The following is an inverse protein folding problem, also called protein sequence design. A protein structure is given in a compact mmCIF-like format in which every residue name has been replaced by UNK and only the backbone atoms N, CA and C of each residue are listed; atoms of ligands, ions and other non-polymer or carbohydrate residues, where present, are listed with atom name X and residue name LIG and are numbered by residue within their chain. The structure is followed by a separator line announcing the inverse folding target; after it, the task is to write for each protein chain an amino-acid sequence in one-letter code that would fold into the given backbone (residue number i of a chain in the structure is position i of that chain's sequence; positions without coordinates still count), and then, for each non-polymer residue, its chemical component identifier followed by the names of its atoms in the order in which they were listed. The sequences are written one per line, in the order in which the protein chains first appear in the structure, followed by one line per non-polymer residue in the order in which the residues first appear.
data_IF_098352578531
#
_entry.id   IF_098352578531
#
_cell.length_a   1.000
_cell.length_b   1.000
_cell.length_c   1.000
_cell.angle_alpha   90.00
_cell.angle_beta   90.00
_cell.angle_gamma   90.00
#
_symmetry.space_group_name_H-M   'P 1'
#
loop_
_entity.id
_entity.type
_entity.pdbx_description
1 polymer ?
#
# COMPACT_ATOMS: atom_id res chain seq x y z
N UNK A 1 8.47 9.38 -12.92
CA UNK A 1 7.51 9.46 -14.21
C UNK A 1 8.80 11.35 -14.22
N UNK A 2 8.30 10.85 -15.43
CA UNK A 2 8.38 12.98 -16.12
C UNK A 2 8.20 13.44 -15.07
N UNK A 3 8.76 14.51 -14.58
CA UNK A 3 7.80 15.13 -13.30
C UNK A 3 6.87 15.98 -13.62
N UNK A 4 5.54 14.88 -13.75
CA UNK A 4 4.36 14.80 -13.45
C UNK A 4 3.16 13.74 -13.35
N UNK A 5 2.38 13.18 -12.69
CA UNK A 5 1.43 12.19 -12.54
C UNK A 5 0.96 12.17 -14.41
N UNK A 6 0.84 10.57 -14.89
CA UNK A 6 0.09 10.58 -16.58
C UNK A 6 -0.21 9.45 -16.31
N UNK A 7 -1.56 9.17 -17.24
CA UNK A 7 -1.99 7.99 -17.25
C UNK A 7 -0.82 6.65 -17.68
N UNK A 8 0.03 6.88 -18.06
CA UNK A 8 1.37 6.09 -18.30
C UNK A 8 1.23 5.02 -16.81
N UNK A 9 1.33 6.07 -16.10
CA UNK A 9 1.69 5.70 -14.47
C UNK A 9 0.82 4.81 -14.11
N UNK A 10 -1.07 4.49 -14.64
CA UNK A 10 -1.76 4.06 -13.99
C UNK A 10 -1.70 2.02 -14.01
N UNK A 11 -1.68 1.73 -15.22
CA UNK A 11 -1.02 -0.21 -14.84
C UNK A 11 -0.19 -0.03 -13.32
N UNK A 12 0.85 0.85 -13.32
CA UNK A 12 1.70 0.13 -12.43
C UNK A 12 1.24 0.71 -11.03
N UNK A 13 0.35 1.90 -10.54
CA UNK A 13 -0.53 1.74 -9.02
C UNK A 13 -1.05 0.51 -8.99
N UNK A 14 -2.13 0.52 -10.14
CA UNK A 14 -3.23 -0.91 -9.88
C UNK A 14 -2.72 -1.92 -9.77
N UNK A 15 -1.10 -2.65 -10.00
CA UNK A 15 -0.38 -3.59 -9.51
C UNK A 15 0.22 -3.64 -8.43
N UNK A 16 0.49 -2.16 -7.64
CA UNK A 16 0.92 -2.24 -6.31
C UNK A 16 -0.17 -2.59 -5.58
N UNK A 17 -1.89 -1.82 -5.86
CA UNK A 17 -2.98 -1.95 -5.52
C UNK A 17 -3.32 -3.22 -4.99
N UNK A 18 -2.91 -4.02 -6.13
CA UNK A 18 -3.16 -5.97 -5.52
C UNK A 18 -2.28 -6.27 -4.69
N UNK A 19 -1.47 -5.64 -3.99
CA UNK A 19 -0.77 -5.73 -2.51
C UNK A 19 -1.70 -6.04 -1.41
N UNK A 20 -2.84 -5.42 -1.59
CA UNK A 20 -3.81 -5.83 -0.65
C UNK A 20 -4.45 -6.97 -0.63
N UNK A 21 -4.72 -7.68 -1.83
CA UNK A 21 -5.26 -9.05 -2.00
C UNK A 21 -4.06 -9.96 -2.14
N UNK A 22 -2.54 -10.40 -1.82
CA UNK A 22 -2.11 -10.66 -2.34
C UNK A 22 -1.55 -11.51 -0.60
N UNK A 23 -1.65 -12.80 0.02
CA UNK A 23 -1.38 -13.47 0.81
C UNK A 23 -0.39 -14.46 0.35
N UNK A 24 -0.08 -15.28 1.92
CA UNK A 24 1.05 -16.28 1.35
C UNK A 24 0.83 -17.06 2.52
N UNK A 25 1.12 -18.27 3.04
CA UNK A 25 0.65 -19.26 3.93
C UNK A 25 1.17 -19.35 5.39
N UNK A 26 2.34 -18.43 4.78
CA UNK A 26 3.83 -18.43 5.93
C UNK A 26 3.51 -17.17 6.91
N UNK A 27 2.51 -16.46 6.45
CA UNK A 27 1.84 -15.08 7.60
C UNK A 27 0.60 -14.61 7.00
N UNK A 28 -0.13 -14.33 8.67
CA UNK A 28 -1.12 -13.96 8.48
C UNK A 28 -1.55 -12.43 7.12
N UNK A 29 -2.67 -12.09 7.24
CA UNK A 29 -2.91 -10.25 6.28
C UNK A 29 -2.33 -10.82 5.16
N UNK A 30 -2.83 -8.99 4.18
CA UNK A 30 -2.18 -9.12 3.12
C UNK A 30 -0.10 -8.49 2.83
N UNK A 31 0.41 -8.71 2.05
CA UNK A 31 1.38 -7.97 2.01
C UNK A 31 1.63 -6.58 2.08
N UNK A 32 0.40 -6.34 1.85
CA UNK A 32 0.10 -4.37 2.76
C UNK A 32 0.04 -4.33 4.06
N UNK A 33 -1.06 -5.44 4.65
CA UNK A 33 -1.04 -5.18 6.02
C UNK A 33 0.72 -5.51 6.52
N UNK A 34 1.09 -6.48 6.10
CA UNK A 34 2.19 -6.86 7.31
C UNK A 34 3.42 -5.78 6.74
N UNK A 35 4.11 -5.15 5.93
CA UNK A 35 4.75 -3.88 5.40
C UNK A 35 3.65 -2.84 6.77
N UNK A 36 2.56 -2.41 6.25
CA UNK A 36 1.95 -1.56 7.69
C UNK A 36 3.04 -2.05 8.80
N UNK A 37 2.58 -2.97 9.35
CA UNK A 37 2.93 -3.41 10.58
C UNK A 37 4.21 -3.41 10.84
N UNK A 38 5.51 -3.84 9.68
CA UNK A 38 6.62 -3.56 10.38
C UNK A 38 7.07 -2.24 9.76
N UNK A 39 6.75 -1.61 8.95
CA UNK A 39 7.08 -0.08 9.28
C UNK A 39 6.38 0.69 10.64
N UNK A 40 5.05 0.55 11.16
CA UNK A 40 5.11 0.82 12.60
C UNK A 40 5.97 -0.09 13.36
N UNK A 41 6.18 -1.24 13.82
CA UNK A 41 7.47 -1.93 14.45
C UNK A 41 8.52 -1.27 14.15
N UNK A 42 9.35 -0.71 13.22
CA UNK A 42 10.65 0.06 12.96
C UNK A 42 10.25 1.33 13.51
N UNK A 43 9.60 2.22 13.26
CA UNK A 43 8.72 3.60 13.37
C UNK A 43 9.47 3.99 15.04
N UNK A 44 9.04 2.83 15.53
CA UNK A 44 8.32 3.27 17.21
C UNK A 44 9.41 2.36 17.84
N UNK A 45 10.46 1.38 17.59
CA UNK A 45 11.67 0.74 17.92
C UNK A 45 12.32 1.72 17.34
N UNK A 46 12.30 2.77 16.94
CA UNK A 46 13.35 4.21 16.71
C UNK A 46 14.29 4.23 15.50
N UNK A 47 13.77 3.50 14.61
CA UNK A 47 14.71 3.71 13.45
C UNK A 47 14.51 4.59 12.95
N UNK A 48 15.43 5.23 11.87
CA UNK A 48 15.46 5.81 10.84
C UNK A 48 14.43 5.94 9.93
N UNK A 49 13.09 7.21 10.06
CA UNK A 49 12.31 7.13 9.16
C UNK A 49 12.41 7.04 7.79
N UNK A 50 13.36 7.95 7.61
CA UNK A 50 14.11 7.73 5.82
C UNK A 50 14.59 6.79 5.57
N UNK A 51 15.24 5.13 6.51
CA UNK A 51 15.54 4.01 5.82
C UNK A 51 13.88 3.15 5.89
N UNK A 52 13.36 3.29 6.95
CA UNK A 52 12.11 2.87 7.35
C UNK A 52 11.23 2.58 5.83
N UNK A 53 11.26 4.07 5.16
CA UNK A 53 10.17 4.68 4.20
C UNK A 53 10.90 3.59 2.85
N UNK A 54 12.40 3.89 2.89
CA UNK A 54 12.95 3.24 1.39
C UNK A 54 12.75 1.84 1.36
N UNK A 55 13.18 0.81 3.12
CA UNK A 55 12.47 -0.72 3.09
C UNK A 55 10.96 -0.71 2.87
N UNK A 56 10.11 -0.09 2.60
CA UNK A 56 8.54 -0.09 2.97
C UNK A 56 8.32 -0.31 1.52
N UNK A 57 8.60 1.01 1.04
CA UNK A 57 8.14 1.50 -0.45
C UNK A 57 9.28 0.75 -1.38
N UNK A 58 10.22 0.36 -1.29
CA UNK A 58 11.63 -0.79 -2.53
C UNK A 58 10.50 -1.97 -2.14
N UNK A 59 10.16 -2.41 -0.84
CA UNK A 59 9.49 -4.19 -0.86
C UNK A 59 8.25 -4.12 -1.23
N UNK A 60 7.30 -2.50 -1.54
CA UNK A 60 6.37 -2.82 -2.27
C UNK A 60 6.46 -2.54 -3.78
N UNK A 61 7.81 -2.15 -4.17
CA UNK A 61 7.94 -2.10 -5.64
C UNK A 61 7.99 -3.39 -6.21
N UNK A 62 9.02 -3.99 -5.70
CA UNK A 62 9.15 -5.80 -5.61
C UNK A 62 8.31 -6.56 -5.57
N UNK A 63 7.62 -6.27 -4.32
CA UNK A 63 6.13 -7.32 -4.06
C UNK A 63 5.28 -7.31 -5.38
N UNK A 64 5.12 -6.20 -6.12
CA UNK A 64 4.31 -5.99 -7.58
C UNK A 64 4.69 -7.58 -8.44
N UNK A 65 5.70 -7.81 -8.50
CA UNK A 65 6.10 -8.78 -9.08
C UNK A 65 6.50 -10.11 -8.68
N UNK A 66 7.30 -9.81 -7.59
CA UNK A 66 7.62 -11.28 -6.93
C UNK A 66 6.47 -12.41 -5.86
N UNK A 67 5.33 -11.07 -5.44
CA UNK A 67 4.55 -11.41 -5.09
C UNK A 67 5.57 -11.29 -3.21
N UNK A 68 4.89 -12.58 -2.31
CA UNK A 68 5.83 -12.43 -0.91
C UNK A 68 6.94 -13.28 -0.88
N UNK A 69 7.42 -13.14 -2.37
CA UNK A 69 9.38 -13.57 -2.12
C UNK A 69 9.87 -12.67 -2.04
N UNK A 70 10.56 -12.48 -0.93
CA UNK A 70 11.12 -11.24 -0.27
C UNK A 70 12.78 -11.80 0.03
N UNK A 71 13.62 -11.03 0.84
CA UNK A 71 15.08 -11.20 0.46
C UNK A 71 14.65 -12.49 1.57
N UNK A 72 14.23 -12.44 2.87
CA UNK A 72 14.14 -13.52 3.47
C UNK A 72 13.94 -14.65 3.01
N UNK A 73 12.68 -14.90 2.41
CA UNK A 73 12.03 -15.50 1.77
C UNK A 73 13.30 -16.37 0.31
N UNK A 74 13.90 -15.75 0.00
CA UNK A 74 14.59 -16.24 -1.40
C UNK A 74 15.90 -16.32 -0.69
N UNK A 75 16.47 -16.17 0.58
CA UNK A 75 17.32 -16.75 1.34
C UNK A 75 17.11 -18.24 1.80
N UNK A 76 15.92 -18.49 2.22
CA UNK A 76 15.62 -19.72 3.08
C UNK A 76 15.59 -20.25 1.83
N UNK A 77 14.73 -20.02 0.26
CA UNK A 77 14.98 -20.83 -0.91
C UNK A 77 16.35 -21.13 -1.26
N UNK A 78 17.23 -20.92 -0.81
CA UNK A 78 18.79 -20.96 -0.86
C UNK A 78 19.48 -20.24 -1.65
N UNK A 79 18.91 -19.15 -2.20
CA UNK A 79 19.58 -18.36 -3.15
C UNK A 79 21.10 -17.06 -2.69
N UNK A 80 21.07 -17.49 -1.50
CA UNK A 80 22.28 -16.25 -0.54
C UNK A 80 22.37 -15.47 -1.30
N UNK A 81 23.52 -14.93 -1.26
CA UNK A 81 23.46 -13.17 -2.14
C UNK A 81 23.42 -12.93 -2.86
N UNK A 82 22.51 -14.10 -4.07
CA UNK A 82 22.24 -13.75 -5.42
C UNK A 82 20.70 -13.30 -5.06
N UNK A 83 20.06 -13.60 -4.27
CA UNK A 83 18.37 -13.17 -3.50
C UNK A 83 18.47 -11.75 -4.09
N UNK A 84 19.69 -10.75 -3.54
CA UNK A 84 19.22 -9.23 -3.88
C UNK A 84 19.64 -9.03 -5.08
N UNK A 85 20.25 -9.73 -6.18
CA UNK A 85 19.64 -9.76 -8.30
C UNK A 85 18.49 -9.56 -8.38
N UNK A 86 17.93 -11.30 -7.97
CA UNK A 86 16.70 -10.94 -8.00
C UNK A 86 15.33 -10.08 -7.45
N UNK A 87 15.50 -9.12 -6.57
CA UNK A 87 15.04 -8.01 -5.76
C UNK A 87 15.19 -6.83 -6.79
N UNK A 88 16.57 -6.87 -7.16
CA UNK A 88 16.91 -5.82 -7.86
C UNK A 88 16.25 -5.83 -9.67
N UNK A 89 16.25 -6.89 -10.18
CA UNK A 89 15.49 -7.18 -11.31
C UNK A 89 14.38 -7.07 -11.15
N UNK A 90 13.20 -7.05 -10.39
CA UNK A 90 12.38 -7.20 -9.94
C UNK A 90 11.70 -5.92 -10.42
N UNK A 91 13.01 -5.17 -8.72
CA UNK A 91 12.88 -3.60 -8.96
C UNK A 91 12.82 -2.59 -10.70
N UNK A 92 13.79 -3.10 -11.36
CA UNK A 92 14.26 -2.63 -12.41
C UNK A 92 13.12 -2.51 -13.58
N UNK A 93 12.57 -3.63 -13.42
CA UNK A 93 11.35 -4.05 -14.48
C UNK A 93 10.04 -3.32 -13.88
N UNK A 94 9.79 -2.85 -13.00
CA UNK A 94 9.01 -1.34 -12.59
C UNK A 94 9.30 -0.09 -12.18
N UNK A 95 10.27 0.24 -12.05
CA UNK A 95 10.57 1.46 -11.83
C UNK A 95 11.49 2.14 -12.96
N UNK A 96 11.55 1.86 -14.10
CA UNK A 96 12.36 2.57 -15.51
C UNK A 96 12.00 4.31 -15.45
N UNK A 97 10.48 4.63 -15.03
CA UNK A 97 10.05 5.93 -14.98
C UNK A 97 10.34 6.36 -13.77
N UNK A 98 10.57 5.94 -12.92
CA UNK A 98 11.12 6.55 -11.55
C UNK A 98 11.75 7.97 -11.27
N UNK A 99 11.86 8.92 -10.71
CA UNK A 99 12.51 10.27 -10.63
C UNK A 99 14.23 9.30 -10.68
N UNK A 100 15.20 9.48 -11.00
CA UNK A 100 15.96 9.12 -10.89
C UNK A 100 16.75 8.98 -8.97
N UNK A 101 16.82 10.46 -8.71
CA UNK A 101 17.46 10.62 -7.30
C UNK A 101 16.43 9.46 -6.45
N UNK A 102 14.87 9.41 -6.19
CA UNK A 102 14.01 8.41 -5.76
C UNK A 102 14.56 7.07 -6.08
N UNK A 103 14.71 6.86 -7.42
CA UNK A 103 14.72 5.35 -7.79
C UNK A 103 16.14 4.55 -7.00
N UNK A 104 17.35 5.60 -7.20
CA UNK A 104 18.75 4.99 -6.75
C UNK A 104 18.01 4.71 -4.82
N UNK A 105 17.74 5.84 -4.65
CA UNK A 105 17.36 5.74 -3.26
C UNK A 105 16.45 4.44 -2.61
N UNK A 106 15.75 4.30 -3.59
CA UNK A 106 14.70 3.32 -3.17
C UNK A 106 15.78 1.86 -3.38
N UNK A 107 16.35 1.82 -5.07
CA UNK A 107 17.11 0.79 -5.12
C UNK A 107 18.30 0.33 -3.90
N UNK A 108 18.84 1.52 -3.22
CA UNK A 108 19.47 1.12 -1.80
C UNK A 108 19.24 0.38 -0.91
N UNK A 109 17.89 0.12 -0.54
CA UNK A 109 17.60 -0.44 0.24
C UNK A 109 17.42 -1.75 0.35
N UNK A 110 17.56 -2.46 -0.80
CA UNK A 110 16.80 -3.99 -0.86
C UNK A 110 17.54 -4.94 -0.39
N UNK A 111 19.02 -4.37 -0.28
CA UNK A 111 20.00 -5.53 0.45
C UNK A 111 19.76 -5.85 1.72
N UNK A 112 18.84 -4.85 2.29
CA UNK A 112 17.97 -5.03 3.46
C UNK A 112 17.02 -5.25 3.97
N UNK A 113 16.48 -5.55 2.60
CA UNK A 113 15.13 -5.74 2.95
C UNK A 113 13.91 -5.45 3.37
N UNK A 114 12.64 -6.37 4.09
CA UNK A 114 11.36 -5.66 4.50
C UNK A 114 11.94 -5.23 6.27
N UNK A 115 11.64 -4.15 6.66
CA UNK A 115 11.92 -3.76 8.14
C UNK A 115 11.33 -5.04 8.79
N UNK A 116 11.99 -5.48 10.08
CA UNK A 116 11.93 -6.80 11.03
C UNK A 116 10.53 -6.36 11.38
N UNK A 117 9.54 -7.10 11.51
CA UNK A 117 8.36 -7.47 12.68
C UNK A 117 8.62 -7.16 14.56
N UNK A 118 7.91 -6.45 14.49
CA UNK A 118 8.37 -6.52 16.54
C UNK A 118 6.85 -6.20 16.86
N UNK A 119 6.67 -5.25 18.33
CA UNK A 119 6.09 -4.77 19.16
C UNK A 119 5.72 -3.61 18.23
N UNK A 120 4.09 -3.17 17.91
CA UNK A 120 3.77 -2.46 18.05
C UNK A 120 2.10 -1.44 18.77
N UNK A 121 2.08 -0.50 18.73
CA UNK A 121 1.21 0.15 19.83
C UNK A 121 -0.66 -0.72 19.21
N UNK A 122 -1.45 -0.61 19.97
CA UNK A 122 -2.48 -1.26 19.68
C UNK A 122 -3.17 -0.77 18.58
N UNK A 123 -3.22 0.14 18.28
CA UNK A 123 -3.67 0.96 17.11
C UNK A 123 -3.29 -0.05 15.84
N UNK A 124 -2.08 0.08 15.77
CA UNK A 124 -1.53 -0.53 14.70
C UNK A 124 -2.72 -2.10 14.08
N UNK A 125 -2.86 -2.89 15.13
CA UNK A 125 -3.69 -4.24 15.13
C UNK A 125 -5.50 -3.45 15.07
N UNK A 126 -5.82 -2.60 15.55
CA UNK A 126 -7.52 -2.18 15.42
C UNK A 126 -7.48 -1.52 13.69
N UNK A 127 -6.31 -0.98 13.50
CA UNK A 127 -6.46 -0.85 12.01
C UNK A 127 -6.14 -1.60 10.60
N UNK A 128 -5.71 -2.75 11.42
CA UNK A 128 -5.59 -3.81 10.45
C UNK A 128 -6.83 -4.74 10.34
N UNK A 129 -7.95 -4.82 11.68
CA UNK A 129 -8.69 -5.60 11.60
C UNK A 129 -10.14 -4.52 11.10
N UNK A 130 -9.86 -3.15 10.90
CA UNK A 130 -10.81 -2.41 11.10
C UNK A 130 -11.32 -2.38 9.19
N UNK A 131 -12.31 -2.28 8.82
CA UNK A 131 -12.71 -2.35 7.27
C UNK A 131 -12.97 -0.91 7.08
N UNK A 132 -12.35 -0.63 5.82
CA UNK A 132 -13.07 0.60 4.89
C UNK A 132 -14.56 0.64 4.99
N UNK A 133 -14.94 1.50 4.94
CA UNK A 133 -16.28 2.09 4.65
C UNK A 133 -17.35 1.37 2.95
N UNK A 134 -16.58 1.04 2.52
CA UNK A 134 -16.68 0.76 1.14
C UNK A 134 -17.27 2.03 0.33
N UNK A 135 -18.04 1.96 -0.59
CA UNK A 135 -18.81 2.88 -1.59
C UNK A 135 -19.79 3.65 -0.39
N UNK A 136 -19.90 4.95 0.02
CA UNK A 136 -20.98 5.71 0.88
C UNK A 136 -21.63 6.51 -0.30
N UNK A 137 -22.29 6.79 -0.18
CA UNK A 137 -23.19 8.00 -0.64
C UNK A 137 -24.51 8.55 0.27
N UNK A 138 -24.53 9.45 0.93
CA UNK A 138 -25.46 10.29 1.42
C UNK A 138 -27.00 9.89 0.50
N UNK A 139 -27.69 9.69 1.25
CA UNK A 139 -29.54 8.86 0.27
C UNK A 139 -29.13 8.10 -0.39
N UNK A 140 -28.44 6.99 -0.49
CA UNK A 140 -28.18 5.81 -1.28
C UNK A 140 -27.74 4.36 -0.42
N UNK A 141 -28.25 3.70 -0.21
CA UNK A 141 -27.55 2.17 0.37
C UNK A 141 -25.98 2.06 -0.13
N UNK A 142 -25.20 1.48 1.21
CA UNK A 142 -23.67 1.32 0.66
C UNK A 142 -23.42 -0.24 -0.61
N UNK A 143 -22.80 0.14 -1.38
CA UNK A 143 -22.30 -0.68 -2.20
C UNK A 143 -21.12 -1.46 -0.98
N UNK A 144 -21.24 -2.55 -0.42
CA UNK A 144 -20.07 -3.87 0.38
C UNK A 144 -19.38 -4.50 -1.18
N UNK A 145 -18.18 -4.20 -0.63
CA UNK A 145 -17.15 -5.05 -1.86
C UNK A 145 -16.47 -6.33 -0.43
N UNK A 146 -16.52 -7.50 -1.42
CA UNK A 146 -15.62 -8.66 -0.32
C UNK A 146 -14.80 -9.50 -1.17
N UNK A 147 -13.29 -9.23 -1.27
CA UNK A 147 -12.82 -8.98 0.04
C UNK A 147 -12.84 -7.30 0.57
N UNK A 148 -13.07 -7.18 2.16
CA UNK A 148 -12.84 -5.48 2.27
C UNK A 148 -11.41 -5.20 2.45
N UNK A 149 -11.16 -4.08 1.35
CA UNK A 149 -10.05 -3.41 2.66
C UNK A 149 -10.14 -2.67 3.51
N UNK A 150 -8.88 -2.98 4.40
CA UNK A 150 -8.53 -2.73 5.52
C UNK A 150 -7.81 -1.01 6.01
N UNK A 151 -7.99 -0.75 6.97
CA UNK A 151 -7.41 1.00 7.14
C UNK A 151 -5.90 0.52 6.73
N UNK A 152 -5.05 -0.66 7.56
CA UNK A 152 -3.19 -0.37 7.49
C UNK A 152 -3.24 -0.84 5.88
N UNK A 153 -4.06 -1.17 5.19
CA UNK A 153 -3.81 -1.45 3.46
C UNK A 153 -3.89 -0.26 3.33
N UNK A 154 -4.62 0.28 3.33
CA UNK A 154 -4.72 1.48 2.63
C UNK A 154 -4.06 2.49 2.94
N UNK A 155 -3.47 2.87 4.32
CA UNK A 155 -3.05 3.43 4.83
C UNK A 155 -1.25 3.48 4.10
N UNK A 156 -0.73 2.17 3.76
CA UNK A 156 0.78 1.73 3.50
C UNK A 156 0.30 1.81 1.91
N UNK A 157 -1.22 1.49 1.11
CA UNK A 157 -0.64 2.46 0.16
C UNK A 157 -0.94 3.36 -0.17
N UNK A 158 -1.18 4.17 0.43
CA UNK A 158 -1.45 5.69 0.15
C UNK A 158 0.21 5.96 0.22
N UNK A 159 0.80 5.60 1.70
CA UNK A 159 2.12 6.17 1.69
C UNK A 159 2.90 5.86 0.65
N UNK A 160 2.85 4.73 0.27
CA UNK A 160 3.69 3.76 -1.00
C UNK A 160 3.61 4.84 -2.38
N UNK A 161 2.37 5.32 -2.88
CA UNK A 161 1.89 6.16 -3.97
C UNK A 161 2.21 7.35 -3.63
N UNK A 162 2.38 8.50 -2.35
CA UNK A 162 2.54 9.73 -2.12
C UNK A 162 4.08 9.88 -2.10
N UNK A 163 4.62 8.70 -1.76
CA UNK A 163 6.64 8.93 -1.90
C UNK A 163 6.94 8.51 -3.45
N UNK A 164 6.31 7.90 -4.14
CA UNK A 164 6.21 7.80 -5.73
C UNK A 164 6.07 9.08 -6.05
N UNK A 165 4.54 10.04 -5.93
CA UNK A 165 4.35 11.39 -6.62
C UNK A 165 4.90 12.03 -6.09
N UNK A 166 5.83 12.17 -4.77
CA UNK A 166 6.69 13.22 -4.00
C UNK A 166 7.81 13.96 -5.08
N UNK A 167 8.15 13.29 -5.91
CA UNK A 167 8.86 13.79 -7.25
C UNK A 167 8.06 14.95 -8.05
N UNK A 168 6.93 14.98 -8.17
CA UNK A 168 6.03 15.58 -9.11
C UNK A 168 5.65 17.27 -8.23
N UNK A 169 6.07 17.11 -7.18
CA UNK A 169 5.29 18.18 -6.55
C UNK A 169 6.52 18.76 -5.77
N UNK A 170 7.46 18.19 -5.59
CA UNK A 170 9.29 18.75 -5.03
C UNK A 170 9.16 18.41 -3.62
N UNK A 171 8.07 17.37 -3.14
CA UNK A 171 8.09 17.37 -1.70
C UNK A 171 8.97 15.92 -0.88
N UNK A 172 9.04 16.56 0.30
CA UNK A 172 10.06 15.48 1.30
C UNK A 172 9.23 14.20 1.41
N UNK A 173 9.87 12.55 0.69
CA UNK A 173 8.97 11.92 0.90
C UNK A 173 9.36 11.15 2.03
N UNK A 174 9.63 11.65 2.70
CA UNK A 174 9.84 10.45 4.63
C UNK A 174 8.42 11.46 4.78
N UNK A 175 8.42 12.71 5.19
CA UNK A 175 6.83 13.28 5.29
C UNK A 175 5.97 12.94 5.01
N UNK A 176 6.07 12.54 3.85
CA UNK A 176 4.90 12.13 3.21
C UNK A 176 4.57 10.92 3.29
N UNK A 177 5.38 9.80 3.50
CA UNK A 177 5.39 8.61 4.14
C UNK A 177 4.92 8.34 5.52
N UNK A 178 5.44 9.28 6.64
CA UNK A 178 5.08 9.23 7.59
C UNK A 178 3.75 9.55 7.76
N UNK A 179 3.30 11.02 6.85
CA UNK A 179 1.55 11.11 6.90
C UNK A 179 0.82 10.03 6.02
N UNK A 180 1.07 9.43 5.25
CA UNK A 180 0.51 8.44 4.58
C UNK A 180 0.01 6.85 5.42
N UNK A 181 1.17 6.62 6.62
CA UNK A 181 1.17 5.93 7.96
C UNK A 181 0.42 6.06 8.91
N UNK A 182 -0.15 7.13 9.03
CA UNK A 182 -0.79 7.94 9.94
C UNK A 182 -2.41 8.43 9.86
N UNK A 183 -2.75 9.20 9.02
CA UNK A 183 -3.38 9.75 8.32
C UNK A 183 -5.14 9.04 8.97
N UNK A 184 -5.05 7.81 9.60
CA UNK A 184 -6.22 7.45 9.31
C UNK A 184 -5.95 6.86 10.99
N UNK A 185 -5.21 7.21 12.00
CA UNK A 185 -4.95 7.12 13.21
C UNK A 185 -6.49 6.72 14.16
N UNK A 186 -7.17 7.87 13.75
CA UNK A 186 -8.52 8.22 13.99
C UNK A 186 -9.32 7.30 14.26
N UNK A 187 -8.90 6.02 12.62
CA UNK A 187 -9.91 4.85 12.76
C UNK A 187 -9.68 3.76 13.52
N UNK A 188 -9.02 3.75 14.13
CA UNK A 188 -8.56 3.07 15.69
C UNK A 188 -9.50 2.74 16.46
N UNK A 189 -10.04 4.02 16.67
CA UNK A 189 -11.22 3.83 18.21
C UNK A 189 -12.72 4.43 17.10
N UNK A 190 -12.16 5.19 15.57
CA UNK A 190 -13.94 5.66 15.59
C UNK A 190 -13.79 4.91 13.84
N UNK A 191 -14.76 3.68 13.87
CA UNK A 191 -15.30 2.82 12.99
C UNK A 191 -15.30 3.46 12.06
N UNK A 192 -15.34 3.44 10.75
CA UNK A 192 -15.39 3.93 9.10
C UNK A 192 -17.18 3.92 9.00
N UNK A 193 -17.90 4.76 9.36
CA UNK A 193 -18.92 5.21 8.59
C UNK A 193 -18.89 5.47 7.23
N UNK A 194 -18.35 5.97 6.96
CA UNK A 194 -17.78 6.16 5.55
C UNK A 194 -18.74 8.02 5.41
N UNK A 195 -18.91 8.56 4.28
CA UNK A 195 -19.50 9.68 3.79
C UNK A 195 -20.98 10.04 4.43
N UNK A 196 -21.54 9.14 4.19
CA UNK A 196 -23.34 8.88 5.18
C UNK A 196 -23.03 8.92 6.43
N UNK A 197 -22.34 8.58 7.21
CA UNK A 197 -21.86 8.86 8.61
C UNK A 197 -21.68 9.82 9.15
N UNK A 198 -20.29 10.51 8.15
CA UNK A 198 -19.61 11.84 8.28
C UNK A 198 -20.81 13.12 8.12
N UNK A 199 -22.10 13.09 6.91
CA UNK A 199 -22.81 13.70 7.02
C UNK A 199 -23.55 13.66 8.42
N UNK A 200 -23.98 12.31 8.79
CA UNK A 200 -24.88 12.49 9.84
C UNK A 200 -24.54 13.07 11.74
N UNK A 201 -22.95 13.45 11.33
CA UNK A 201 -22.28 13.47 12.61
C UNK A 201 -22.17 15.05 12.33
N UNK A 202 -22.35 15.57 11.12
CA UNK A 202 -22.39 16.87 11.21
C UNK A 202 -21.32 18.00 11.84
N UNK A 203 -21.83 18.51 12.28
CA UNK A 203 -20.24 19.63 13.54
C UNK A 203 -19.87 19.11 14.16
N UNK A 204 -20.46 17.87 14.73
CA UNK A 204 -19.32 16.74 15.58
C UNK A 204 -18.78 16.19 15.54
N UNK A 205 -18.35 16.35 13.86
CA UNK A 205 -17.45 15.12 12.94
C UNK A 205 -16.42 15.56 13.85
N UNK A 206 -15.67 16.46 13.50
CA UNK A 206 -14.26 17.23 13.58
C UNK A 206 -13.74 16.79 15.35
N UNK A 207 -14.74 17.08 16.33
CA UNK A 207 -14.43 16.83 18.05
C UNK A 207 -14.42 15.40 17.93
N UNK A 208 -15.37 13.96 16.96
CA UNK A 208 -14.98 12.84 17.22
C UNK A 208 -13.34 12.39 16.42
N UNK A 209 -13.29 12.85 14.89
CA UNK A 209 -12.07 12.37 14.69
C UNK A 209 -10.73 12.78 15.78
N UNK A 210 -10.69 14.03 16.50
CA UNK A 210 -9.69 14.37 16.97
C UNK A 210 -9.44 13.53 18.12
N UNK A 211 -10.85 13.56 19.09
CA UNK A 211 -10.89 12.80 20.62
C UNK A 211 -10.47 11.00 19.84
N UNK A 212 -10.73 10.35 18.53
CA UNK A 212 -10.03 9.36 18.65
C UNK A 212 -8.78 9.33 18.06
N UNK A 213 -8.42 10.23 17.38
CA UNK A 213 -6.95 10.41 16.28
C UNK A 213 -5.92 10.67 18.14
N UNK A 214 -6.65 11.18 18.90
CA UNK A 214 -5.86 11.56 20.23
C UNK A 214 -5.53 10.29 21.50
N UNK A 215 -6.17 9.30 21.04
CA UNK A 215 -5.88 8.00 21.98
C UNK A 215 -5.65 7.31 21.29
N UNK A 216 -4.76 7.21 20.08
CA UNK A 216 -3.58 6.44 19.32
C UNK A 216 -2.71 7.17 19.38
N UNK A 217 -2.82 8.74 19.16
CA UNK A 217 -1.01 9.41 19.46
C UNK A 217 -0.81 9.16 20.98
N UNK A 218 -1.71 9.15 22.32
CA UNK A 218 -1.44 8.44 23.27
C UNK A 218 -0.47 7.29 23.82
N UNK A 219 -1.42 6.50 22.78
CA UNK A 219 -0.72 5.12 22.41
C UNK A 219 0.46 5.35 21.97
N UNK A 220 0.62 5.45 21.06
CA UNK A 220 2.38 6.00 20.67
C UNK A 220 2.93 6.77 21.33
N UNK A 221 2.70 7.81 22.03
CA UNK A 221 3.62 8.56 22.53
C UNK A 221 4.11 7.59 24.19
N UNK A 222 3.43 7.13 24.99
CA UNK A 222 3.59 5.72 25.68
C UNK A 222 4.67 5.04 25.04
N UNK A 223 4.77 4.62 23.70
CA UNK A 223 5.98 3.89 23.49
C UNK A 223 7.05 4.56 22.61
N UNK A 224 6.82 5.34 22.42
CA UNK A 224 7.94 6.38 22.13
C UNK A 224 7.54 8.05 21.33
N UNK A 225 7.65 8.92 22.33
CA UNK A 225 7.52 10.41 22.51
C UNK A 225 7.56 11.20 21.36
N UNK A 226 9.10 11.09 20.91
CA UNK A 226 9.43 11.94 19.97
C UNK A 226 8.92 11.39 18.41
N UNK A 227 8.29 10.24 18.41
CA UNK A 227 7.63 10.09 16.97
C UNK A 227 6.77 10.47 17.40
N UNK A 228 5.88 10.11 18.38
CA UNK A 228 4.44 11.00 18.19
C UNK A 228 4.46 11.87 18.38
N UNK A 229 5.23 12.74 18.30
CA UNK A 229 5.39 14.06 18.24
C UNK A 229 5.36 14.51 16.66
N UNK A 230 6.76 13.67 16.37
CA UNK A 230 7.00 13.65 14.72
C UNK A 230 5.14 13.71 14.03
N UNK A 231 4.44 12.47 14.13
CA UNK A 231 3.33 12.57 13.78
C UNK A 231 2.52 13.55 13.83
N UNK A 232 2.37 14.21 14.65
CA UNK A 232 1.66 15.27 14.87
C UNK A 232 2.12 16.17 13.99
N UNK A 233 2.80 16.72 13.57
CA UNK A 233 3.90 17.74 12.75
C UNK A 233 3.22 17.39 11.39
N UNK A 234 3.47 16.06 10.66
CA UNK A 234 3.35 15.98 9.48
C UNK A 234 1.66 15.44 9.65
N UNK A 235 0.81 15.29 10.47
CA UNK A 235 -0.42 15.50 9.87
C UNK A 235 -1.14 16.55 9.52
N UNK A 236 -0.86 18.02 10.25
CA UNK A 236 -1.01 18.84 10.18
C UNK A 236 -1.35 19.87 8.77
N UNK A 237 0.05 19.50 8.09
CA UNK A 237 -0.09 19.97 6.36
C UNK A 237 -1.08 19.37 5.54
N UNK A 238 -1.33 18.34 6.18
CA UNK A 238 -2.38 17.03 5.09
C UNK A 238 -3.72 17.48 4.94
N UNK A 239 -4.26 18.37 5.77
CA UNK A 239 -5.37 18.98 6.01
C UNK A 239 -6.26 19.76 4.56
N UNK A 240 -5.23 19.67 3.91
CA UNK A 240 -5.14 21.09 2.37
C UNK A 240 -4.12 20.35 1.92
N UNK A 241 -4.11 21.35 0.68
CA UNK A 241 -3.08 21.30 -0.55
C UNK A 241 -2.06 22.16 -0.63
N UNK A 242 -1.64 22.87 0.09
CA UNK A 242 -0.90 24.15 -0.11
C UNK A 242 0.45 23.83 0.19
N UNK A 243 0.85 22.52 0.50
CA UNK A 243 2.42 22.28 0.75
C UNK A 243 2.72 21.20 -0.84
N UNK A 244 3.81 21.08 -0.92
CA UNK A 244 4.59 19.90 -2.02
C UNK A 244 3.73 18.78 -0.96
N UNK A 245 4.16 18.19 0.03
CA UNK A 245 3.91 16.95 0.97
C UNK A 245 2.22 16.77 0.74
N UNK A 246 1.67 17.95 1.31
CA UNK A 246 0.00 17.45 0.97
C UNK A 246 -0.59 17.11 -0.08
N UNK A 247 -0.16 17.33 -1.43
CA UNK A 247 -0.33 17.33 -3.01
C UNK A 247 0.23 15.90 -3.28
N UNK A 248 1.22 15.79 -2.82
CA UNK A 248 2.11 14.71 -2.74
C UNK A 248 1.39 13.21 -1.93
N UNK A 249 0.61 13.96 -0.91
CA UNK A 249 0.28 12.87 -0.21
C UNK A 249 -1.28 12.54 -0.81
N UNK A 250 -2.67 13.73 -1.17
CA UNK A 250 -3.79 13.42 -1.84
C UNK A 250 -3.44 12.76 -2.87
N UNK A 251 -2.30 12.94 -3.59
CA UNK A 251 -2.26 12.18 -4.93
C UNK A 251 -2.16 10.75 -4.55
N UNK A 252 -1.82 10.20 -3.35
CA UNK A 252 -1.42 8.86 -2.88
C UNK A 252 -3.47 8.21 -2.55
N UNK A 253 -3.99 9.32 -1.58
CA UNK A 253 -5.05 9.07 -0.98
C UNK A 253 -6.00 8.90 -2.40
N UNK A 254 -6.12 9.51 -2.80
CA UNK A 254 -7.33 9.62 -4.06
C UNK A 254 -6.68 8.72 -5.14
N UNK A 255 -5.48 8.20 -5.78
CA UNK A 255 -5.47 7.15 -6.25
C UNK A 255 -6.02 6.00 -5.67
N UNK A 256 -5.52 5.41 -4.17
CA UNK A 256 -5.83 4.00 -3.78
C UNK A 256 -7.27 3.84 -3.86
N UNK A 257 -8.16 5.00 -3.16
CA UNK A 257 -9.26 4.77 -2.96
C UNK A 257 -10.27 4.77 -4.41
N UNK A 258 -9.67 5.47 -5.66
CA UNK A 258 -10.34 4.93 -6.90
C UNK A 258 -9.64 3.33 -7.47
N UNK A 259 -8.66 3.50 -7.25
CA UNK A 259 -7.92 2.17 -7.70
C UNK A 259 -8.30 0.49 -6.83
N UNK A 260 -8.84 1.18 -5.83
CA UNK A 260 -9.75 -0.36 -4.52
C UNK A 260 -10.67 -0.41 -5.93
N UNK A 261 -11.87 0.65 -5.72
CA UNK A 261 -13.22 0.50 -6.79
C UNK A 261 -12.77 -0.45 -7.52
N UNK A 262 -12.00 0.24 -8.64
CA UNK A 262 -11.45 -0.31 -10.21
C UNK A 262 -10.78 -1.78 -9.97
N UNK A 263 -10.12 -2.17 -8.83
CA UNK A 263 -9.95 -3.35 -8.89
C UNK A 263 -11.14 -4.57 -8.87
N UNK A 264 -12.23 -4.09 -7.92
CA UNK A 264 -13.44 -5.00 -8.27
C UNK A 264 -14.06 -4.85 -9.25
N UNK A 265 -14.13 -3.75 -10.27
CA UNK A 265 -14.58 -3.39 -11.29
C UNK A 265 -13.68 -4.48 -11.97
N UNK A 266 -12.78 -4.60 -12.09
CA UNK A 266 -11.79 -5.58 -13.41
C UNK A 266 -11.79 -6.82 -13.00
N UNK A 267 -12.33 -7.38 -11.66
CA UNK A 267 -12.55 -8.71 -11.47
C UNK A 267 -14.03 -8.92 -12.31
N UNK A 268 -14.80 -8.10 -12.08
CA UNK A 268 -16.48 -8.00 -12.62
C UNK A 268 -16.26 -8.21 -13.86
N UNK A 269 -15.39 -7.93 -14.81
CA UNK A 269 -15.24 -7.62 -16.41
C UNK A 269 -14.28 -8.90 -16.93
N UNK A 270 -14.09 -10.28 -15.61
CA UNK A 270 -12.75 -10.97 -16.27
C UNK A 270 -13.56 -11.75 -17.33
N UNK A 271 -13.21 -11.93 -18.53
CA UNK A 271 -13.38 -13.21 -20.01
C UNK A 271 -12.39 -13.93 -20.01
N UNK A 272 -12.63 -15.05 -20.23
CA UNK A 272 -12.09 -16.47 -20.74
C UNK A 272 -10.96 -15.75 -22.01
N UNK A 273 -11.45 -15.33 -22.77
CA UNK A 273 -10.45 -14.58 -23.73
C UNK A 273 -9.36 -13.87 -23.01
N UNK A 274 -9.49 -12.62 -21.77
CA UNK A 274 -9.24 -12.24 -21.20
C UNK A 274 -7.91 -12.97 -20.59
N UNK A 275 -8.33 -14.01 -19.51
CA UNK A 275 -7.27 -15.02 -19.17
C UNK A 275 -6.35 -15.88 -19.78
N UNK A 276 -6.92 -16.44 -21.30
CA UNK A 276 -6.37 -17.06 -22.00
C UNK A 276 -5.47 -16.67 -22.98
N UNK A 277 -6.06 -15.68 -23.39
CA UNK A 277 -4.99 -15.31 -24.72
C UNK A 277 -4.39 -13.87 -24.07
N UNK A 278 -4.53 -13.35 -23.47
CA UNK A 278 -4.15 -11.98 -22.64
C UNK A 278 -2.90 -12.28 -21.87
N UNK A 279 -3.28 -13.35 -20.50
CA UNK A 279 -2.87 -13.46 -19.34
C UNK A 279 -2.11 -14.64 -19.62
N UNK A 280 -2.04 -15.92 -20.82
CA UNK A 280 -1.16 -17.14 -21.28
C UNK A 280 -1.96 -17.61 -19.88
N UNK A 281 -2.60 -17.71 -18.89
CA UNK A 281 -2.86 -18.78 -18.12
C UNK A 281 -2.58 -19.94 -17.87
N UNK A 282 -2.75 -20.53 -19.46
CA UNK A 282 -2.01 -21.80 -19.77
C UNK A 282 -0.83 -20.96 -20.49
N UNK A 283 0.25 -21.46 -19.62
CA UNK A 283 1.83 -20.36 -20.20
C UNK A 283 2.40 -21.11 -20.92
N UNK A 284 3.43 -20.61 -21.59
CA UNK A 284 4.52 -21.51 -22.36
C UNK A 284 5.27 -22.29 -21.91
N UNK A 285 5.56 -23.83 -22.24
CA UNK A 285 6.42 -24.55 -21.82
C UNK A 285 6.36 -25.89 -22.77
N UNK A 286 7.55 -26.90 -21.96
CA UNK A 286 7.46 -28.22 -22.68
C UNK A 286 6.39 -29.03 -23.39
N UNK A 287 5.19 -28.95 -22.53
CA UNK A 287 4.09 -29.67 -22.86
C UNK A 287 3.19 -28.68 -23.02
N UNK A 288 3.08 -27.46 -23.96
CA UNK A 288 2.09 -26.68 -24.35
C UNK A 288 1.12 -26.94 -25.40
N UNK A 289 1.37 -27.80 -26.56
CA UNK A 289 1.05 -28.21 -27.40
C UNK A 289 -0.28 -29.26 -26.85
N UNK A 290 0.25 -30.03 -26.07
CA UNK A 290 -0.62 -31.24 -25.10
C UNK A 290 -2.07 -30.07 -24.11
N UNK A 291 -1.62 -29.25 -23.90
CA UNK A 291 -2.40 -28.27 -23.03
C UNK A 291 -3.82 -27.74 -24.19
N UNK A 292 -2.80 -26.56 -25.08
CA UNK A 292 -3.52 -26.30 -26.27
C UNK A 292 -4.45 -27.37 -26.39
N UNK A 293 -4.33 -28.82 -26.88
CA UNK A 293 -5.45 -30.10 -27.61
C UNK A 293 -6.33 -30.32 -25.96
N UNK A 294 -6.31 -30.38 -24.55
CA UNK A 294 -7.15 -30.33 -23.56
C UNK A 294 -8.11 -28.79 -24.13
N UNK A 295 -7.65 -28.07 -24.08
CA UNK A 295 -8.01 -26.44 -24.12
C UNK A 295 -9.40 -26.56 -25.28
N UNK A 296 -8.87 -27.42 -26.59
CA UNK A 296 -9.78 -27.46 -27.77
C UNK A 296 -10.86 -28.40 -27.62
N UNK A 297 -10.61 -29.79 -26.91
CA UNK A 297 -10.95 -30.85 -26.70
C UNK A 297 -12.33 -30.73 -25.47
N UNK A 298 -12.06 -29.55 -24.68
CA UNK A 298 -12.71 -28.86 -23.82
C UNK A 298 -13.82 -27.88 -24.22
N UNK A 299 -13.50 -27.31 -25.59
CA UNK A 299 -13.87 -26.04 -25.91
C UNK A 299 -13.89 -24.95 -24.96
N UNK A 300 -12.75 -24.71 -25.23
CA UNK A 300 -12.25 -23.55 -24.07
C UNK A 300 -11.45 -22.66 -25.19
N UNK A 301 -10.95 -23.38 -26.22
CA UNK A 301 -10.06 -22.42 -27.31
C UNK A 301 -10.51 -23.23 -28.00
#
# INVERSE_FOLDING_TARGET
MSGALSPAALPFFRELGDLKRIYSASAPGSIAERLFVAGWAALVRGDDPALVMRQVVASALVSARLGDLDLAALMTLGLGDRAAEVLERAFDAVTGDLAPGLRASLRSALPWGRPAMGETPAFVGKLTRQPRAGVTCPGKPRIMLQPAENHAEHCLMVAVYGVLASAWHGADPVVVFLAGMAHHLHNADMADSGYSGEMLLGDLLDRVIVTARQASLDELARANAALAETIRAVLSPIAGDATPEARAFHVGDVLDRVLEIEQHGRAAHLTMTTVLDDYGLVHDGPVKAFHDRILRDAGLA
#
